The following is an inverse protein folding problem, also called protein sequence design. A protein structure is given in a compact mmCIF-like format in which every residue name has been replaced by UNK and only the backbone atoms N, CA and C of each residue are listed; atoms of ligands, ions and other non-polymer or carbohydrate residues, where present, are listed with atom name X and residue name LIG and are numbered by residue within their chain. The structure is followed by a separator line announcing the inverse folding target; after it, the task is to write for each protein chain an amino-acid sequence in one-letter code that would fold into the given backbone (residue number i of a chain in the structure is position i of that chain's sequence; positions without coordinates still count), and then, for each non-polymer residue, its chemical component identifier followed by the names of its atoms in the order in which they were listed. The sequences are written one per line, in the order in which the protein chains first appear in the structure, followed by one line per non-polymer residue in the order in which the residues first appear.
data_IF_580138144462
#
_entry.id   IF_580138144462
#
_cell.length_a   1.000
_cell.length_b   1.000
_cell.length_c   1.000
_cell.angle_alpha   90.00
_cell.angle_beta   90.00
_cell.angle_gamma   90.00
#
_symmetry.space_group_name_H-M   'P 1'
#
loop_
_entity.id
_entity.type
_entity.pdbx_description
1 polymer ?
#
# COMPACT_ATOMS: atom_id res chain seq x y z
N UNK A 1 26.65 25.94 1.29
CA UNK A 1 25.64 25.21 2.23
C UNK A 1 24.63 24.47 1.15
N UNK A 2 24.55 23.76 0.78
CA UNK A 2 23.54 23.40 0.08
C UNK A 2 22.14 22.15 0.72
N UNK A 3 21.40 23.32 0.01
CA UNK A 3 20.13 23.29 0.19
C UNK A 3 19.50 22.07 -0.25
N UNK A 4 19.53 20.26 0.31
CA UNK A 4 19.30 19.39 0.12
C UNK A 4 17.77 20.08 0.20
N UNK A 5 16.99 19.27 -0.74
CA UNK A 5 15.44 19.28 -0.41
C UNK A 5 15.13 18.16 0.71
N UNK A 6 14.59 19.25 1.55
CA UNK A 6 13.95 18.63 3.20
C UNK A 6 12.82 17.59 2.52
N UNK A 7 13.27 15.98 2.15
CA UNK A 7 12.36 15.30 1.89
C UNK A 7 11.64 15.01 3.15
N UNK A 8 10.41 15.12 3.41
CA UNK A 8 9.27 14.73 4.25
C UNK A 8 9.92 13.45 5.24
N UNK A 9 8.87 13.50 6.12
CA UNK A 9 8.98 12.27 6.57
C UNK A 9 8.82 10.57 5.80
N UNK A 10 10.34 9.41 6.64
CA UNK A 10 10.05 8.62 5.65
C UNK A 10 8.61 7.92 6.17
N UNK A 11 7.99 6.98 5.01
CA UNK A 11 7.04 6.60 4.70
C UNK A 11 6.97 5.47 5.84
N UNK A 12 6.90 5.69 7.49
CA UNK A 12 6.42 4.59 8.37
C UNK A 12 4.61 4.65 8.20
N UNK A 13 4.58 3.07 8.23
CA UNK A 13 3.02 3.19 8.48
C UNK A 13 2.69 2.86 10.28
N UNK A 14 3.78 2.88 11.12
CA UNK A 14 3.25 3.30 12.54
C UNK A 14 3.31 4.72 12.82
N UNK A 15 3.83 5.68 12.15
CA UNK A 15 3.77 7.06 12.34
C UNK A 15 3.01 7.83 11.04
N UNK A 16 2.20 7.05 10.25
CA UNK A 16 1.38 7.97 9.81
C UNK A 16 0.12 8.30 10.22
N UNK A 17 0.15 9.57 10.66
CA UNK A 17 -0.71 10.05 11.52
C UNK A 17 -1.58 11.06 10.58
N UNK A 18 -1.00 11.43 9.15
CA UNK A 18 -1.45 12.30 8.28
C UNK A 18 -2.66 12.26 7.65
N UNK A 19 -3.73 12.39 7.15
CA UNK A 19 -4.83 12.18 5.92
C UNK A 19 -4.34 12.05 4.91
N UNK A 20 -4.73 11.32 4.02
CA UNK A 20 -4.12 10.73 2.28
C UNK A 20 -4.47 12.42 1.72
N UNK A 21 -3.77 12.65 0.90
CA UNK A 21 -3.60 13.50 0.55
C UNK A 21 -5.06 13.19 -0.77
N UNK A 22 -4.31 11.59 -1.43
CA UNK A 22 -5.62 11.33 -2.68
C UNK A 22 -5.62 9.97 -1.90
N UNK A 23 -7.22 9.43 -2.42
CA UNK A 23 -7.46 7.96 -2.20
C UNK A 23 -8.22 7.73 -3.26
N UNK A 24 -7.47 6.79 -4.10
CA UNK A 24 -8.34 5.99 -5.58
C UNK A 24 -8.78 4.69 -5.05
N UNK A 25 -10.34 4.72 -4.80
CA UNK A 25 -10.95 3.34 -4.67
C UNK A 25 -10.44 2.43 -5.86
N UNK A 26 -10.41 1.11 -5.85
CA UNK A 26 -10.22 0.58 -7.21
C UNK A 26 -11.00 -0.79 -6.48
N UNK A 27 -11.88 -2.04 -6.95
CA UNK A 27 -12.08 -3.07 -6.68
C UNK A 27 -11.82 -3.65 -7.98
N UNK A 28 -10.00 -4.55 -7.41
CA UNK A 28 -9.81 -5.73 -8.75
C UNK A 28 -9.81 -6.96 -7.34
N UNK A 29 -10.29 -7.81 -8.23
CA UNK A 29 -10.67 -9.05 -7.41
C UNK A 29 -9.87 -10.22 -8.65
N UNK A 30 -9.05 -10.79 -7.68
CA UNK A 30 -8.52 -12.07 -8.48
C UNK A 30 -8.81 -13.22 -7.78
N UNK A 31 -8.66 -14.01 -8.26
CA UNK A 31 -9.12 -15.64 -7.63
C UNK A 31 -7.95 -16.47 -8.10
N UNK A 32 -7.15 -17.36 -6.52
CA UNK A 32 -5.83 -18.20 -7.25
C UNK A 32 -6.26 -18.89 -6.83
N UNK A 33 -5.64 -20.31 -6.77
CA UNK A 33 -5.39 -21.77 -6.49
C UNK A 33 -4.27 -21.88 -5.74
N UNK A 34 -4.07 -22.14 -4.71
CA UNK A 34 -2.62 -22.20 -3.33
C UNK A 34 -2.72 -24.00 -3.62
N UNK A 35 -1.91 -24.45 -3.44
CA UNK A 35 -1.87 -25.76 -3.49
C UNK A 35 -0.70 -25.71 -2.48
N UNK A 36 -1.25 -26.13 -1.05
CA UNK A 36 -0.77 -26.61 0.40
C UNK A 36 -0.64 -28.21 0.97
N UNK A 37 0.22 -28.96 0.16
CA UNK A 37 0.39 -30.12 0.00
C UNK A 37 -0.38 -31.02 -0.41
N UNK A 38 -1.89 -31.93 0.18
CA UNK A 38 -2.86 -32.54 -0.78
C UNK A 38 -3.64 -31.17 -0.69
N UNK A 39 -3.99 -30.25 -0.17
CA UNK A 39 -5.40 -29.61 0.32
C UNK A 39 -5.17 -28.22 -0.71
N UNK A 40 -5.92 -27.93 -1.80
CA UNK A 40 -6.69 -27.27 -2.59
C UNK A 40 -7.28 -25.53 -1.79
N UNK A 41 -6.27 -25.10 -1.54
CA UNK A 41 -7.07 -23.65 -1.12
C UNK A 41 -7.73 -22.45 -2.27
N UNK A 42 -8.98 -21.74 -1.99
CA UNK A 42 -9.14 -20.70 -2.78
C UNK A 42 -9.13 -19.52 -2.60
N UNK A 43 -7.92 -18.88 -2.57
CA UNK A 43 -7.33 -17.66 -2.09
C UNK A 43 -8.24 -16.72 -3.03
N UNK A 44 -8.38 -15.78 -2.55
CA UNK A 44 -8.78 -14.46 -3.07
C UNK A 44 -8.61 -13.19 -2.59
N UNK A 45 -7.90 -12.31 -3.24
CA UNK A 45 -7.57 -10.97 -3.07
C UNK A 45 -7.90 -9.88 -3.78
N UNK A 46 -8.42 -9.24 -2.79
CA UNK A 46 -9.29 -8.08 -3.19
C UNK A 46 -8.98 -7.06 -2.96
N UNK A 47 -8.24 -6.27 -3.74
CA UNK A 47 -7.67 -4.66 -3.48
C UNK A 47 -8.79 -3.44 -3.53
N UNK A 48 -8.60 -3.04 -2.48
CA UNK A 48 -9.90 -2.10 -2.00
C UNK A 48 -9.57 -0.34 -2.09
N UNK A 49 -8.56 0.03 -1.78
CA UNK A 49 -8.05 1.11 -1.89
C UNK A 49 -6.78 1.23 -1.86
N UNK A 50 -6.39 2.11 -2.98
CA UNK A 50 -4.87 3.43 -2.63
C UNK A 50 -4.73 4.49 -1.94
N UNK A 51 -4.29 4.80 -1.07
CA UNK A 51 -4.21 5.94 -0.74
C UNK A 51 -2.69 6.52 -0.81
N UNK A 52 -2.80 7.76 -1.51
CA UNK A 52 -1.37 8.43 -1.00
C UNK A 52 -0.98 9.22 -0.45
N UNK A 53 0.11 9.64 0.50
CA UNK A 53 0.21 10.24 0.74
C UNK A 53 1.46 11.61 0.63
N UNK A 54 0.92 12.90 0.29
CA UNK A 54 2.00 13.41 -0.16
C UNK A 54 3.07 14.30 0.53
N UNK A 55 3.33 14.08 1.79
CA UNK A 55 3.83 14.51 2.66
C UNK A 55 4.96 13.65 3.38
N UNK A 56 4.85 11.86 2.73
CA UNK A 56 5.63 11.36 3.82
C UNK A 56 6.21 10.84 2.11
N UNK A 57 7.71 10.27 2.33
CA UNK A 57 8.75 10.02 1.11
C UNK A 57 8.63 8.57 1.32
N UNK A 58 9.10 8.17 0.47
CA UNK A 58 10.36 6.58 0.44
C UNK A 58 11.53 7.10 0.22
N UNK A 59 12.30 5.97 0.44
CA UNK A 59 13.75 5.63 0.19
C UNK A 59 14.52 6.86 -0.87
N UNK A 60 13.33 6.66 -1.96
CA UNK A 60 13.79 6.87 -3.32
C UNK A 60 13.34 8.54 -3.66
N UNK A 61 12.61 9.36 -2.53
CA UNK A 61 11.71 10.32 -2.47
C UNK A 61 10.28 10.88 -3.20
N UNK A 62 9.91 9.29 -3.65
CA UNK A 62 8.61 9.32 -4.37
C UNK A 62 7.27 9.32 -3.02
N UNK A 63 6.19 10.58 -3.71
CA UNK A 63 5.04 10.21 -2.18
C UNK A 63 5.20 8.57 -1.87
N UNK A 64 4.91 8.20 -0.60
CA UNK A 64 4.39 7.02 0.42
C UNK A 64 2.96 6.60 -0.09
N UNK A 65 2.42 5.19 -0.55
CA UNK A 65 1.70 4.84 -1.34
C UNK A 65 1.01 3.49 -0.33
N UNK A 66 0.35 3.67 -0.28
CA UNK A 66 -0.25 2.24 0.70
C UNK A 66 -1.48 2.46 -0.25
N UNK A 67 -1.40 0.31 -0.16
CA UNK A 67 -2.33 -0.44 -0.73
C UNK A 67 -2.89 -1.40 0.17
N UNK A 68 -4.79 -0.87 0.24
CA UNK A 68 -5.17 -1.82 1.47
C UNK A 68 -6.03 -3.13 0.53
N UNK A 69 -5.31 -4.03 0.88
CA UNK A 69 -5.79 -5.94 0.53
C UNK A 69 -6.51 -6.20 1.29
N UNK A 70 -7.73 -7.35 0.62
CA UNK A 70 -8.33 -7.89 1.83
C UNK A 70 -8.22 -9.82 1.31
N UNK A 71 -7.61 -10.60 1.81
CA UNK A 71 -7.19 -11.63 1.45
C UNK A 71 -8.52 -12.76 2.45
N UNK A 72 -9.38 -13.55 1.29
CA UNK A 72 -10.35 -14.62 1.78
C UNK A 72 -9.55 -15.81 1.38
N UNK A 73 -9.39 -17.02 2.56
CA UNK A 73 -9.32 -18.19 1.93
C UNK A 73 -9.86 -19.31 2.64
#
# INVERSE_FOLDING_TARGET
MTDKPKFGPLCDPGEMSSKPSKIRSFKEEKETKVKVNDKVIEAKVIVTNISVYGEYRDPFGLPCVVVNTVVLY
#
